data_IF_708303665844
#
_entry.id   IF_708303665844
#
_cell.length_a   1.000
_cell.length_b   1.000
_cell.length_c   1.000
_cell.angle_alpha   90.00
_cell.angle_beta   90.00
_cell.angle_gamma   90.00
#
_symmetry.space_group_name_H-M   'P 1'
#
loop_
_entity.id
_entity.type
_entity.pdbx_description
1 polymer ?
#
# COMPACT_ATOMS: atom_id res chain seq x y z
N UNK A 1 -3.66 -16.12 14.76
CA UNK A 1 -3.79 -14.52 14.68
C UNK A 1 -3.63 -14.30 13.18
N UNK A 2 -2.17 -14.40 12.51
CA UNK A 2 -2.09 -14.11 11.47
C UNK A 2 -2.48 -15.20 9.78
N UNK A 3 -2.63 -16.05 10.20
CA UNK A 3 -2.92 -17.17 9.45
C UNK A 3 -4.58 -16.76 8.98
N UNK A 4 -5.39 -16.75 10.31
CA UNK A 4 -6.69 -16.27 9.56
C UNK A 4 -6.94 -15.16 8.72
N UNK A 5 -6.16 -14.21 9.20
CA UNK A 5 -6.24 -12.50 8.38
C UNK A 5 -5.81 -12.67 7.17
N UNK A 6 -4.81 -13.51 6.79
CA UNK A 6 -4.74 -13.35 5.33
C UNK A 6 -5.53 -14.53 4.43
N UNK A 7 -6.06 -15.66 5.09
CA UNK A 7 -6.78 -16.54 4.79
C UNK A 7 -8.16 -15.64 4.08
N UNK A 8 -8.88 -14.83 5.36
CA UNK A 8 -9.71 -13.74 4.97
C UNK A 8 -9.59 -12.75 4.32
N UNK A 9 -8.43 -12.07 3.59
CA UNK A 9 -8.12 -11.19 2.88
C UNK A 9 -8.20 -11.87 1.46
N UNK A 10 -7.66 -12.97 1.52
CA UNK A 10 -7.34 -13.94 -0.18
C UNK A 10 -9.12 -13.97 -0.70
N UNK A 11 -9.55 -14.73 0.35
CA UNK A 11 -11.30 -15.26 0.17
C UNK A 11 -11.67 -13.85 -0.08
N UNK A 12 -12.11 -12.89 0.57
CA UNK A 12 -11.99 -11.31 0.40
C UNK A 12 -11.98 -10.74 -1.20
N UNK A 13 -11.02 -10.80 -1.51
CA UNK A 13 -9.98 -10.63 -2.91
C UNK A 13 -10.41 -11.21 -4.15
N UNK A 14 -11.12 -12.74 -3.64
CA UNK A 14 -11.28 -13.30 -4.84
C UNK A 14 -13.10 -13.27 -4.53
N UNK A 15 -13.77 -13.04 -3.84
CA UNK A 15 -15.23 -12.66 -3.29
C UNK A 15 -15.93 -11.33 -4.18
N UNK A 16 -15.09 -10.55 -4.17
CA UNK A 16 -14.80 -9.12 -4.97
C UNK A 16 -14.72 -8.82 -6.45
N UNK A 17 -13.61 -9.95 -6.71
CA UNK A 17 -13.06 -10.01 -7.97
C UNK A 17 -14.41 -10.32 -8.86
N UNK A 18 -14.95 -11.71 -8.49
CA UNK A 18 -16.42 -12.07 -8.51
C UNK A 18 -17.39 -11.48 -9.24
N UNK A 19 -17.19 -10.29 -8.09
CA UNK A 19 -18.19 -9.10 -8.09
C UNK A 19 -18.02 -8.07 -9.37
N UNK A 20 -16.77 -8.26 -10.04
CA UNK A 20 -16.43 -6.99 -10.95
C UNK A 20 -16.14 -5.85 -10.74
N UNK A 21 -15.54 -6.07 -9.27
CA UNK A 21 -15.12 -4.86 -8.98
C UNK A 21 -13.52 -4.79 -9.15
N UNK A 22 -12.82 -3.84 -9.34
CA UNK A 22 -11.59 -3.48 -9.52
C UNK A 22 -11.27 -3.78 -8.31
N UNK A 23 -10.34 -4.41 -7.98
CA UNK A 23 -9.16 -4.25 -6.63
C UNK A 23 -7.89 -3.80 -7.05
N UNK A 24 -7.26 -2.86 -6.11
CA UNK A 24 -5.89 -2.39 -6.14
C UNK A 24 -4.96 -3.41 -4.85
N UNK A 25 -4.10 -3.77 -4.67
CA UNK A 25 -3.36 -4.02 -3.53
C UNK A 25 -2.70 -3.13 -3.05
N UNK A 26 -2.39 -3.16 -1.82
CA UNK A 26 -1.28 -1.91 -1.20
C UNK A 26 -0.31 -2.89 -0.47
N UNK A 27 0.92 -2.96 -1.00
CA UNK A 27 2.33 -3.51 0.13
C UNK A 27 2.87 -2.33 0.53
N UNK A 28 3.37 -2.80 1.98
CA UNK A 28 4.28 -2.28 2.95
C UNK A 28 5.78 -2.79 2.26
N UNK A 29 6.91 -2.60 2.00
CA UNK A 29 8.11 -3.21 1.36
C UNK A 29 9.10 -2.21 2.84
N UNK A 30 9.41 -3.70 3.13
CA UNK A 30 9.96 -3.81 4.39
C UNK A 30 11.11 -4.52 4.76
N UNK A 31 12.61 -3.93 4.40
CA UNK A 31 13.85 -4.45 4.45
C UNK A 31 13.83 -5.83 4.93
N UNK A 32 14.80 -7.15 5.04
CA UNK A 32 14.62 -7.95 5.81
C UNK A 32 13.16 -8.72 5.94
N UNK A 33 11.94 -8.12 6.00
CA UNK A 33 11.02 -8.94 6.31
C UNK A 33 10.22 -9.32 5.13
N UNK A 34 10.39 -8.73 3.98
CA UNK A 34 9.37 -9.20 3.26
C UNK A 34 9.73 -8.47 2.01
N UNK A 35 10.79 -8.11 1.52
CA UNK A 35 11.50 -7.93 0.25
C UNK A 35 11.60 -8.68 -1.23
N UNK A 36 12.11 -10.14 -0.47
CA UNK A 36 12.04 -11.33 -1.23
C UNK A 36 10.89 -12.01 -1.45
N UNK A 37 9.42 -11.43 -0.71
CA UNK A 37 8.68 -12.19 -0.90
C UNK A 37 7.50 -11.41 -1.74
N UNK A 38 7.27 -10.41 -2.12
CA UNK A 38 7.00 -9.59 -2.85
C UNK A 38 6.60 -9.95 -4.16
N UNK A 39 7.64 -11.04 -4.91
CA UNK A 39 7.21 -11.85 -6.55
C UNK A 39 5.77 -12.72 -5.89
N UNK A 40 5.74 -13.12 -4.66
CA UNK A 40 4.69 -13.80 -4.54
C UNK A 40 3.92 -13.85 -3.94
N UNK A 41 4.01 -12.57 -3.40
CA UNK A 41 2.67 -11.60 -3.21
C UNK A 41 1.74 -11.39 -4.51
N UNK A 42 2.50 -11.04 -5.08
CA UNK A 42 2.10 -9.69 -6.90
C UNK A 42 1.14 -11.04 -7.29
N UNK A 43 2.23 -12.62 -7.85
CA UNK A 43 1.73 -13.63 -7.92
C UNK A 43 0.07 -14.33 -7.77
N UNK A 44 0.70 -14.48 -6.63
CA UNK A 44 -1.27 -14.75 -5.54
C UNK A 44 -2.17 -13.47 -5.73
N UNK A 45 -1.89 -12.70 -5.38
CA UNK A 45 -3.23 -11.46 -5.41
C UNK A 45 -3.65 -11.27 -6.77
N UNK A 46 -2.58 -11.62 -8.02
CA UNK A 46 -2.95 -11.36 -9.49
C UNK A 46 -3.96 -12.42 -10.14
N UNK A 47 -3.36 -13.26 -9.68
CA UNK A 47 -4.47 -15.03 -9.83
C UNK A 47 -5.43 -15.31 -8.71
N UNK A 48 -6.32 -14.01 -7.84
CA UNK A 48 -7.19 -13.91 -7.18
C UNK A 48 -7.48 -12.99 -8.22
N UNK A 49 -7.43 -12.24 -9.07
CA UNK A 49 -8.22 -10.94 -9.44
C UNK A 49 -7.96 -9.71 -9.31
N UNK A 50 -6.83 -9.48 -8.49
CA UNK A 50 -6.10 -8.05 -8.60
C UNK A 50 -5.92 -8.00 -10.11
N UNK A 51 -5.88 -6.07 -10.29
CA UNK A 51 -5.71 -5.71 -11.21
C UNK A 51 -4.77 -4.88 -11.20
N UNK A 52 -4.41 -3.99 -9.83
CA UNK A 52 -3.38 -3.31 -9.60
C UNK A 52 -2.33 -3.62 -8.37
N UNK A 53 -1.45 -3.60 -8.53
CA UNK A 53 -0.30 -3.37 -7.06
C UNK A 53 0.15 -1.90 -6.97
N UNK A 54 0.33 -2.25 -5.63
CA UNK A 54 1.42 -0.54 -5.24
C UNK A 54 2.36 -0.99 -3.87
N UNK A 55 3.67 -0.93 -4.73
CA UNK A 55 4.35 -1.50 -3.74
C UNK A 55 4.74 0.22 -3.15
N UNK A 56 4.81 0.37 -1.74
CA UNK A 56 4.61 1.39 -0.71
C UNK A 56 6.19 1.16 0.13
N UNK A 57 7.17 2.32 0.19
CA UNK A 57 8.39 2.39 1.26
C UNK A 57 7.74 2.22 2.67
N UNK A 58 8.23 1.04 3.62
CA UNK A 58 8.20 1.47 4.74
C UNK A 58 8.43 3.14 5.64
N UNK A 59 7.46 3.51 6.25
CA UNK A 59 8.29 5.01 6.70
C UNK A 59 8.26 4.37 8.90
N UNK A 60 9.75 4.25 8.68
CA UNK A 60 9.79 3.88 10.20
C UNK A 60 9.49 4.56 10.98
N UNK A 61 8.64 3.86 12.09
CA UNK A 61 7.88 4.12 13.15
C UNK A 61 7.62 3.28 13.85
N UNK A 62 7.31 3.45 15.30
CA UNK A 62 6.81 2.48 16.39
C UNK A 62 7.21 1.19 16.52
N UNK A 63 7.12 0.25 16.32
CA UNK A 63 8.00 -1.05 16.73
C UNK A 63 8.90 -1.27 15.84
N UNK A 64 8.63 -0.52 14.25
CA UNK A 64 9.16 -1.07 13.39
C UNK A 64 10.74 0.26 12.93
N UNK A 65 10.64 1.39 13.93
CA UNK A 65 11.55 2.42 13.97
C UNK A 65 13.00 2.28 13.71
N UNK A 66 13.25 0.48 14.34
CA UNK A 66 14.42 0.35 13.77
C UNK A 66 14.71 -0.16 12.60
N UNK A 67 14.19 -0.10 11.55
CA UNK A 67 14.17 -0.80 10.23
C UNK A 67 14.72 0.33 9.64
N UNK A 68 15.62 0.32 8.29
CA UNK A 68 16.23 1.37 7.33
C UNK A 68 14.84 1.42 6.56
N UNK A 69 14.68 2.52 5.97
CA UNK A 69 13.95 3.09 4.60
C UNK A 69 14.58 1.70 3.36
N UNK A 70 13.71 1.33 2.98
CA UNK A 70 14.02 0.59 1.19
C UNK A 70 15.09 1.53 0.76
N UNK A 71 16.07 1.25 -0.10
CA UNK A 71 16.99 1.99 -1.05
C UNK A 71 16.11 1.70 -2.45
N UNK A 72 16.40 2.82 -3.10
CA UNK A 72 15.93 3.03 -4.64
C UNK A 72 15.94 1.76 -5.25
N UNK A 73 17.47 0.75 -5.17
CA UNK A 73 17.38 -0.52 -6.09
C UNK A 73 16.51 -1.44 -5.19
N UNK A 74 16.07 -1.26 -3.86
CA UNK A 74 15.13 -2.61 -3.45
C UNK A 74 14.08 -1.98 -3.89
N UNK A 75 13.41 -0.73 -4.34
CA UNK A 75 12.04 -0.46 -4.57
C UNK A 75 12.29 -1.08 -6.06
N UNK A 76 13.03 -0.69 -6.70
CA UNK A 76 13.02 -0.82 -8.00
C UNK A 76 12.74 -2.50 -8.55
N UNK A 77 13.87 -3.27 -7.89
CA UNK A 77 13.85 -4.59 -7.85
C UNK A 77 12.43 -5.04 -7.42
N UNK A 78 11.87 -4.24 -6.14
CA UNK A 78 10.57 -5.36 -6.05
C UNK A 78 9.19 -4.79 -6.88
N UNK A 79 9.50 -3.58 -7.66
CA UNK A 79 8.43 -3.12 -8.55
C UNK A 79 8.99 -4.36 -10.04
N UNK A 80 10.16 -4.64 -10.17
CA UNK A 80 10.77 -5.14 -11.49
C UNK A 80 10.13 -6.50 -11.15
N UNK A 81 10.15 -7.14 -9.94
CA UNK A 81 9.94 -8.62 -9.80
C UNK A 81 7.55 -8.67 -9.79
N UNK A 82 7.86 -7.83 -9.31
CA UNK A 82 5.89 -7.88 -9.10
C UNK A 82 5.15 -7.38 -10.49
N UNK A 83 5.94 -6.66 -11.44
CA UNK A 83 5.37 -6.12 -13.05
C UNK A 83 5.46 -7.65 -13.74
N UNK A 84 6.16 -8.73 -13.43
CA UNK A 84 5.85 -9.82 -14.01
C UNK A 84 4.68 -10.39 -14.05
N UNK A 85 3.58 -10.20 -13.24
CA UNK A 85 2.12 -10.85 -12.72
C UNK A 85 1.16 -9.52 -12.99
N UNK A 86 1.75 -8.60 -12.77
CA UNK A 86 0.55 -7.27 -12.20
C UNK A 86 0.96 -6.25 -12.29
N UNK A 87 0.27 -4.97 -13.12
CA UNK A 87 0.18 -3.87 -13.33
C UNK A 87 0.99 -3.30 -11.97
N UNK A 88 2.20 -2.63 -11.85
CA UNK A 88 2.56 -1.72 -10.82
C UNK A 88 2.08 -0.27 -10.85
N UNK A 89 1.44 0.13 -9.81
CA UNK A 89 1.34 1.66 -9.72
C UNK A 89 2.72 2.55 -8.81
N UNK A 90 3.05 3.12 -9.87
CA UNK A 90 4.56 4.04 -9.27
C UNK A 90 4.54 5.39 -8.95
N UNK A 91 3.38 6.14 -8.50
CA UNK A 91 3.26 7.39 -8.21
C UNK A 91 2.55 7.99 -7.05
N UNK A 92 2.31 6.87 -6.27
CA UNK A 92 1.79 7.15 -4.66
C UNK A 92 2.68 8.13 -3.67
N UNK A 93 1.90 9.20 -3.47
CA UNK A 93 2.33 10.19 -2.23
C UNK A 93 2.03 9.89 -1.01
N UNK A 94 1.85 8.63 -0.70
CA UNK A 94 1.45 8.30 0.89
C UNK A 94 0.39 9.33 1.41
N UNK A 95 -1.13 9.51 0.88
CA UNK A 95 -1.95 10.45 1.12
C UNK A 95 -2.37 10.05 2.56
N UNK A 96 -2.76 11.28 3.01
CA UNK A 96 -3.13 11.10 4.50
C UNK A 96 -4.67 10.83 4.65
N UNK A 97 -5.32 10.64 5.44
CA UNK A 97 -6.73 10.11 5.15
C UNK A 97 -7.59 11.30 5.45
N UNK A 98 -7.19 12.58 5.53
CA UNK A 98 -7.76 13.87 5.34
C UNK A 98 -7.47 14.54 4.35
N UNK A 99 -6.50 13.98 3.67
CA UNK A 99 -6.01 14.89 2.14
C UNK A 99 -7.39 14.91 0.84
N UNK A 100 -7.69 16.17 0.57
CA UNK A 100 -8.36 16.63 -0.11
C UNK A 100 -8.13 17.33 -1.24
N UNK A 101 -8.21 16.99 -2.65
CA UNK A 101 -7.40 17.56 -3.55
C UNK A 101 -6.82 16.76 -4.89
N UNK A 102 -6.05 17.25 -5.57
CA UNK A 102 -5.86 16.40 -6.98
C UNK A 102 -3.83 16.21 -6.05
N UNK A 103 -3.37 15.19 -5.57
CA UNK A 103 -2.35 14.82 -5.38
C UNK A 103 -0.91 15.70 -6.03
N UNK A 104 -0.21 16.11 -5.36
CA UNK A 104 0.60 16.89 -6.34
C UNK A 104 0.50 18.39 -6.82
N UNK A 105 -1.20 18.75 -7.03
CA UNK A 105 -1.75 19.73 -7.86
C UNK A 105 -2.29 20.71 -6.77
N UNK A 106 -3.33 20.26 -5.77
CA UNK A 106 -3.94 20.66 -5.21
C UNK A 106 -4.23 20.22 -3.87
N UNK A 107 -4.67 21.01 -3.03
CA UNK A 107 -5.01 21.14 -1.42
C UNK A 107 -6.16 21.77 -0.92
N UNK A 108 -7.05 21.24 -0.34
CA UNK A 108 -8.31 22.09 -0.20
C UNK A 108 -8.77 21.48 1.18
N UNK A 109 -8.45 20.88 1.87
CA UNK A 109 -8.40 20.08 3.00
C UNK A 109 -9.01 21.12 4.59
N UNK A 110 -7.95 22.26 4.49
CA UNK A 110 -8.56 23.24 5.23
C UNK A 110 -9.65 23.82 4.78
N UNK A 111 -9.75 24.08 3.78
CA UNK A 111 -11.60 25.12 3.17
C UNK A 111 -12.65 23.89 3.81
N UNK A 112 -11.91 22.52 3.54
CA UNK A 112 -13.57 21.52 3.80
C UNK A 112 -13.45 21.42 5.28
N UNK A 113 -12.49 21.15 6.23
CA UNK A 113 -12.84 20.92 7.53
C UNK A 113 -12.80 22.30 8.26
N UNK A 114 -12.95 23.65 7.59
CA UNK A 114 -13.27 24.60 8.48
C UNK A 114 -11.73 24.65 9.39
N UNK A 115 -10.63 24.21 9.26
CA UNK A 115 -9.49 23.98 10.24
C UNK A 115 -8.67 23.17 9.75
N UNK A 116 -7.76 22.31 10.51
CA UNK A 116 -6.94 21.67 10.88
C UNK A 116 -7.57 20.56 11.55
N UNK A 117 -8.02 19.50 11.43
CA UNK A 117 -8.19 18.48 12.48
C UNK A 117 -7.43 18.53 13.67
N UNK A 118 -8.22 19.13 14.58
CA UNK A 118 -7.14 19.46 16.26
C UNK A 118 -7.86 18.10 16.72
N UNK A 119 -7.91 16.73 15.99
CA UNK A 119 -7.47 15.28 16.94
C UNK A 119 -6.35 15.03 16.89
N UNK A 120 -5.83 13.93 18.06
CA UNK A 120 -4.41 13.63 18.11
C UNK A 120 -4.52 12.69 16.94
N UNK A 121 -3.24 13.11 15.92
CA UNK A 121 -2.78 12.25 15.05
C UNK A 121 -2.97 10.87 15.36
N UNK A 122 -3.35 10.00 15.27
CA UNK A 122 -3.73 8.90 15.74
C UNK A 122 -3.19 7.94 14.15
N UNK A 123 -3.18 8.55 13.16
CA UNK A 123 -2.90 7.43 12.00
C UNK A 123 -1.81 7.29 11.43
N UNK A 124 -1.18 6.80 10.59
CA UNK A 124 0.22 6.38 10.73
C UNK A 124 1.07 7.21 9.66
N UNK A 125 0.61 8.69 9.01
CA UNK A 125 1.21 9.40 8.38
C UNK A 125 0.50 10.42 9.25
N UNK A 126 1.51 11.57 9.31
CA UNK A 126 1.09 12.37 10.06
C UNK A 126 0.57 13.86 8.94
#
# INVERSE_FOLDING_TARGET
GAKILIENQLKGIRKIAAAGVTIKVNTVLVPGINDDHIETIARTVSALGAVMYNIIPIIPQAKLAHVPKPTMEQIVKARKQASKYIQVFLHCQHCRADAVGVPGISEYSRQVYQGRIGARETFSHG
#
